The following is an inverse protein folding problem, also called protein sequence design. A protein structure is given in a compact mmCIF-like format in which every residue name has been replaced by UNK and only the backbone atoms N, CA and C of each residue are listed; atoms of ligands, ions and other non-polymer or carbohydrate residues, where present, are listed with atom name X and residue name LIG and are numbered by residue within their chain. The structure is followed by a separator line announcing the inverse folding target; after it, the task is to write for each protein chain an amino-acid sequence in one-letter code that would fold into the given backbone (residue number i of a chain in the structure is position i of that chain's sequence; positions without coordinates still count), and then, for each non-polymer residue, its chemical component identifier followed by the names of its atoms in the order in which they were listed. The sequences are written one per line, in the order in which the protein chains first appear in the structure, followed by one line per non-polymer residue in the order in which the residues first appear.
data_IF_245310582106
#
_entry.id   IF_245310582106
#
_cell.length_a   1.000
_cell.length_b   1.000
_cell.length_c   1.000
_cell.angle_alpha   90.00
_cell.angle_beta   90.00
_cell.angle_gamma   90.00
#
_symmetry.space_group_name_H-M   'P 1'
#
loop_
_entity.id
_entity.type
_entity.pdbx_description
1 polymer ?
#
# COMPACT_ATOMS: atom_id res chain seq x y z
N UNK A 1 20.89 27.44 -0.04
CA UNK A 1 19.51 27.15 -0.08
C UNK A 1 19.01 26.23 0.98
N UNK A 2 18.33 27.26 2.12
CA UNK A 2 17.95 26.09 2.95
C UNK A 2 16.59 25.68 2.66
N UNK A 3 16.64 24.22 3.09
CA UNK A 3 15.69 23.04 3.41
C UNK A 3 14.41 23.38 3.68
N UNK A 4 13.32 23.62 3.01
CA UNK A 4 12.17 23.83 3.64
C UNK A 4 11.84 23.53 5.33
N UNK A 5 11.20 24.17 5.94
CA UNK A 5 11.61 23.72 7.84
C UNK A 5 10.64 22.74 8.18
N UNK A 6 9.89 22.18 6.98
CA UNK A 6 8.80 21.24 7.04
C UNK A 6 9.27 19.69 7.13
N UNK A 7 10.43 19.70 6.03
CA UNK A 7 11.25 18.59 5.58
C UNK A 7 11.60 17.00 6.55
N UNK A 8 12.20 18.12 7.19
CA UNK A 8 13.35 17.23 8.56
C UNK A 8 12.42 16.89 9.48
N UNK A 9 11.41 17.63 9.82
CA UNK A 9 10.59 17.29 11.03
C UNK A 9 9.72 16.18 10.65
N UNK A 10 8.89 16.11 9.84
CA UNK A 10 8.25 15.01 9.31
C UNK A 10 8.67 14.06 8.84
N UNK A 11 10.09 13.73 8.66
CA UNK A 11 10.81 12.53 7.83
C UNK A 11 10.52 11.66 8.98
N UNK A 12 10.80 11.76 9.82
CA UNK A 12 10.31 10.12 10.71
C UNK A 12 8.98 9.49 11.03
N UNK A 13 8.11 10.50 10.81
CA UNK A 13 6.72 9.98 11.05
C UNK A 13 6.18 9.76 9.96
N UNK A 14 6.70 10.28 8.95
CA UNK A 14 6.39 9.56 7.10
C UNK A 14 7.20 8.61 7.21
N UNK A 15 8.45 8.04 7.62
CA UNK A 15 8.78 6.64 6.91
C UNK A 15 8.09 5.85 7.59
N UNK A 16 8.06 6.04 9.11
CA UNK A 16 6.81 5.24 9.72
C UNK A 16 5.08 4.91 9.46
N UNK A 17 4.71 5.87 8.87
CA UNK A 17 3.39 5.76 8.18
C UNK A 17 3.42 4.84 7.10
N UNK A 18 4.63 4.89 6.25
CA UNK A 18 4.94 4.36 4.78
C UNK A 18 5.42 2.96 4.71
N UNK A 19 6.09 2.58 6.00
CA UNK A 19 6.37 1.20 6.30
C UNK A 19 5.53 0.67 7.57
N UNK A 20 4.33 1.33 7.46
CA UNK A 20 3.42 0.66 8.00
C UNK A 20 3.61 0.38 10.12
N UNK A 21 4.56 1.43 10.65
CA UNK A 21 4.58 1.45 12.00
C UNK A 21 3.44 2.61 12.61
N UNK A 22 2.14 1.94 12.60
CA UNK A 22 0.75 2.84 12.48
C UNK A 22 0.57 3.03 14.08
N UNK A 23 1.24 1.87 14.92
CA UNK A 23 1.20 2.42 16.30
C UNK A 23 1.88 3.17 16.60
N UNK A 24 2.98 3.26 16.15
CA UNK A 24 4.16 5.09 16.21
C UNK A 24 3.50 6.20 15.67
N UNK A 25 2.98 5.70 14.68
CA UNK A 25 2.21 7.62 14.24
C UNK A 25 1.69 7.63 14.96
N UNK A 26 0.55 6.56 15.44
CA UNK A 26 -0.80 6.74 16.00
C UNK A 26 -0.27 7.61 17.80
N UNK A 27 0.99 7.34 18.32
CA UNK A 27 1.13 7.55 19.61
C UNK A 27 1.76 9.32 19.35
N UNK A 28 2.35 10.10 18.73
CA UNK A 28 2.75 11.04 18.46
C UNK A 28 2.15 11.94 19.28
N UNK A 29 2.68 12.88 19.85
CA UNK A 29 2.11 14.43 20.32
C UNK A 29 2.21 15.29 19.14
N UNK A 30 1.33 15.82 18.45
CA UNK A 30 1.55 16.44 17.80
C UNK A 30 1.70 18.12 18.31
N UNK A 31 1.28 18.30 19.29
CA UNK A 31 1.61 19.83 19.91
C UNK A 31 3.10 20.05 20.37
N UNK A 32 4.14 19.01 19.76
CA UNK A 32 5.80 18.64 20.30
C UNK A 32 5.94 19.03 18.83
N UNK A 33 5.21 19.55 17.25
CA UNK A 33 5.83 19.61 16.40
C UNK A 33 5.46 20.91 16.02
N UNK A 34 5.66 21.54 14.94
CA UNK A 34 5.92 22.72 14.57
C UNK A 34 4.35 23.37 14.26
N UNK A 35 4.05 23.97 14.32
CA UNK A 35 2.52 24.99 14.25
C UNK A 35 2.20 24.30 12.35
N UNK A 36 3.40 24.70 11.30
CA UNK A 36 3.00 24.14 10.29
C UNK A 36 2.99 22.59 10.04
N UNK A 37 3.76 21.61 10.85
CA UNK A 37 3.43 20.33 11.03
C UNK A 37 2.25 19.66 11.75
N UNK A 38 1.79 20.21 12.86
CA UNK A 38 0.91 19.72 13.52
C UNK A 38 -0.41 18.97 13.04
N UNK A 39 -0.93 20.00 11.21
CA UNK A 39 -1.74 19.18 10.93
C UNK A 39 -1.66 18.02 9.96
N UNK A 40 -0.25 18.02 9.37
CA UNK A 40 0.22 16.88 8.49
C UNK A 40 0.06 15.57 9.50
N UNK A 41 0.90 15.90 10.95
CA UNK A 41 0.91 14.76 11.89
C UNK A 41 -0.11 14.50 12.29
N UNK A 42 -1.41 14.86 12.48
CA UNK A 42 -2.45 14.99 12.91
C UNK A 42 -3.56 14.34 11.60
N UNK A 43 -3.10 14.44 10.31
CA UNK A 43 -3.31 13.65 9.13
C UNK A 43 -3.11 12.06 9.01
N UNK A 44 -1.90 11.75 9.44
CA UNK A 44 -1.53 10.85 9.72
C UNK A 44 -1.83 9.88 11.14
N UNK A 45 -2.01 10.51 12.05
CA UNK A 45 -2.58 9.71 13.22
C UNK A 45 -3.92 9.50 13.36
N UNK A 46 -4.91 10.24 12.26
CA UNK A 46 -6.04 9.85 11.91
C UNK A 46 -6.33 8.39 11.21
N UNK A 47 -5.32 9.13 10.00
CA UNK A 47 -5.29 7.37 9.13
C UNK A 47 -4.82 6.15 9.36
N UNK A 48 -3.50 6.47 10.51
CA UNK A 48 -3.16 5.42 10.91
C UNK A 48 -4.06 4.60 12.21
N UNK A 49 -5.01 5.15 13.20
CA UNK A 49 -5.83 5.07 13.99
C UNK A 49 -6.63 3.95 12.97
N UNK A 50 -7.43 4.74 11.80
CA UNK A 50 -8.29 3.63 10.86
C UNK A 50 -7.18 2.07 10.01
N UNK A 51 -6.25 2.92 10.09
CA UNK A 51 -5.56 1.52 9.28
C UNK A 51 -5.23 0.43 10.19
N UNK A 52 -5.12 0.60 11.64
CA UNK A 52 -5.09 -0.03 12.72
C UNK A 52 -6.50 -0.80 13.34
N UNK A 53 -7.82 -0.40 12.44
CA UNK A 53 -9.02 -0.57 12.94
C UNK A 53 -9.78 -0.36 14.07
N UNK A 54 -8.83 0.94 15.05
CA UNK A 54 -8.84 1.73 16.44
C UNK A 54 -10.16 2.27 15.50
N UNK A 55 -11.11 3.12 16.34
CA UNK A 55 -11.98 4.22 16.32
C UNK A 55 -11.50 5.64 16.72
N UNK A 56 -11.37 6.31 15.61
CA UNK A 56 -10.79 7.80 15.78
C UNK A 56 -11.88 8.83 16.03
N UNK A 57 -12.60 8.74 16.73
CA UNK A 57 -13.83 9.42 17.12
C UNK A 57 -13.50 10.60 18.08
N UNK A 58 -12.68 10.14 18.95
CA UNK A 58 -12.07 11.09 20.18
C UNK A 58 -10.85 11.96 19.29
N UNK A 59 -10.15 11.35 18.36
CA UNK A 59 -8.86 11.91 18.12
C UNK A 59 -9.48 13.05 16.95
N UNK A 60 -10.41 12.53 16.13
CA UNK A 60 -11.45 13.93 15.64
C UNK A 60 -12.21 14.71 16.14
N UNK A 61 -12.38 14.40 17.15
CA UNK A 61 -13.09 15.47 18.13
C UNK A 61 -11.60 16.41 18.63
N UNK A 62 -10.99 15.95 18.81
CA UNK A 62 -9.62 16.94 19.54
C UNK A 62 -8.89 17.86 18.06
N UNK A 63 -9.02 17.28 16.88
CA UNK A 63 -8.95 17.86 15.73
C UNK A 63 -9.49 18.59 15.43
N UNK A 64 -11.12 18.59 15.02
CA UNK A 64 -12.06 19.68 14.87
C UNK A 64 -11.60 21.15 16.29
N UNK A 65 -11.23 20.88 16.95
CA UNK A 65 -10.86 22.55 17.99
C UNK A 65 -9.71 22.83 17.77
N UNK A 66 -8.85 21.84 17.18
CA UNK A 66 -6.94 22.20 17.28
C UNK A 66 -7.10 22.46 15.74
N UNK A 67 -7.78 22.75 14.76
CA UNK A 67 -7.38 22.92 13.71
C UNK A 67 -8.74 23.74 12.71
N UNK A 68 -9.83 24.50 13.66
CA UNK A 68 -10.76 25.03 13.03
C UNK A 68 -10.74 25.56 11.53
N UNK A 69 -9.86 26.30 11.04
CA UNK A 69 -9.32 26.75 10.07
C UNK A 69 -9.03 26.06 8.89
N UNK A 70 -9.28 24.13 9.27
CA UNK A 70 -8.68 23.27 8.06
C UNK A 70 -10.11 22.43 7.89
N UNK A 71 -11.03 23.24 7.84
CA UNK A 71 -12.54 22.31 7.68
C UNK A 71 -12.62 21.47 6.65
N UNK A 72 -12.03 21.81 5.62
CA UNK A 72 -11.53 20.77 4.42
C UNK A 72 -11.03 19.40 4.71
N UNK A 73 -9.98 19.70 5.55
CA UNK A 73 -8.91 18.01 5.44
C UNK A 73 -10.19 17.26 6.92
N UNK A 74 -10.70 18.29 7.92
CA UNK A 74 -11.23 17.15 8.64
C UNK A 74 -12.53 16.60 8.32
N UNK A 75 -13.20 17.66 7.30
CA UNK A 75 -14.40 16.79 6.52
C UNK A 75 -13.98 15.42 5.94
N UNK A 76 -13.07 15.42 5.34
CA UNK A 76 -12.26 14.21 4.44
C UNK A 76 -12.12 13.09 5.53
N UNK A 77 -11.23 13.83 6.41
CA UNK A 77 -11.17 12.21 7.83
C UNK A 77 -12.08 12.07 8.45
N UNK A 78 -13.46 12.70 8.85
CA UNK A 78 -14.11 11.96 9.28
C UNK A 78 -15.08 11.43 7.81
N UNK A 79 -15.36 11.76 6.96
CA UNK A 79 -15.83 11.13 6.08
C UNK A 79 -15.13 9.38 5.50
N UNK A 80 -13.88 9.56 5.82
CA UNK A 80 -12.99 8.52 6.02
C UNK A 80 -13.27 7.73 6.82
N UNK A 81 -13.22 8.11 8.05
CA UNK A 81 -13.86 7.05 9.29
C UNK A 81 -14.95 6.74 8.73
N UNK A 82 -16.03 7.63 8.49
CA UNK A 82 -17.89 7.29 8.71
C UNK A 82 -17.40 6.02 7.79
N UNK A 83 -16.82 5.80 6.15
CA UNK A 83 -16.34 5.06 5.12
C UNK A 83 -16.71 3.81 5.45
N UNK A 84 -15.56 3.76 6.53
CA UNK A 84 -14.35 2.69 6.78
C UNK A 84 -14.93 1.79 7.95
N UNK A 85 -16.02 2.87 8.86
CA UNK A 85 -17.10 1.80 9.70
C UNK A 85 -18.51 1.24 9.31
N UNK A 86 -19.12 2.00 8.47
CA UNK A 86 -20.19 1.88 7.96
C UNK A 86 -20.41 1.31 6.66
N UNK A 87 -19.18 0.97 5.62
CA UNK A 87 -19.30 1.07 4.64
C UNK A 87 -19.98 2.07 3.57
N UNK A 88 -20.24 2.01 2.46
CA UNK A 88 -20.91 2.47 1.41
C UNK A 88 -22.08 3.19 1.76
N UNK A 89 -22.58 4.48 1.19
CA UNK A 89 -23.74 5.16 1.05
C UNK A 89 -23.66 5.61 -0.26
N UNK A 90 -24.93 6.13 -1.40
CA UNK A 90 -24.53 6.81 -2.55
C UNK A 90 -24.78 8.25 -2.00
N UNK A 91 -24.42 8.71 -0.71
CA UNK A 91 -24.94 9.90 -0.23
C UNK A 91 -23.12 10.40 0.10
N UNK A 92 -22.12 9.06 -0.03
CA UNK A 92 -20.61 9.77 0.55
C UNK A 92 -20.23 10.47 0.42
N UNK A 93 -19.55 11.20 1.01
CA UNK A 93 -18.56 12.66 0.39
C UNK A 93 -17.58 12.53 -0.80
N UNK A 94 -17.38 11.23 -0.79
CA UNK A 94 -16.41 10.70 -1.88
C UNK A 94 -16.96 10.71 -3.18
N UNK A 95 -18.46 10.24 -3.23
CA UNK A 95 -19.10 10.25 -4.57
C UNK A 95 -19.59 11.24 -5.08
N UNK A 96 -19.35 12.37 -4.28
CA UNK A 96 -18.98 13.80 -4.96
C UNK A 96 -18.06 14.21 -5.05
N UNK A 97 -16.85 13.90 -5.16
CA UNK A 97 -15.58 14.02 -5.33
C UNK A 97 -15.30 14.06 -7.00
N UNK A 98 -15.39 14.98 -7.60
CA UNK A 98 -14.93 14.50 -9.42
C UNK A 98 -13.61 15.36 -9.12
N UNK A 99 -13.03 16.40 -8.93
CA UNK A 99 -11.77 16.44 -8.73
C UNK A 99 -12.03 17.47 -7.54
N UNK A 100 -10.35 16.65 -6.88
CA UNK A 100 -9.51 16.74 -5.53
C UNK A 100 -9.11 17.87 -5.45
N UNK A 101 -9.01 18.84 -4.54
CA UNK A 101 -8.65 19.74 -3.80
C UNK A 101 -7.19 20.01 -3.43
N UNK A 102 -6.54 18.63 -2.80
CA UNK A 102 -5.93 18.77 -2.30
C UNK A 102 -5.27 17.50 -1.70
N UNK A 103 -3.89 17.23 -1.65
CA UNK A 103 -3.16 15.23 -1.50
C UNK A 103 -4.32 15.04 -0.97
N UNK A 104 -4.58 15.00 0.51
CA UNK A 104 -5.24 13.79 1.06
C UNK A 104 -6.86 13.47 0.47
N UNK A 105 -7.50 14.69 -0.19
CA UNK A 105 -8.81 14.72 -0.81
C UNK A 105 -8.88 13.40 -1.86
N UNK A 106 -7.52 13.88 -2.78
CA UNK A 106 -7.10 12.74 -4.11
C UNK A 106 -7.08 11.39 -3.25
N UNK A 107 -5.91 11.34 -2.70
CA UNK A 107 -5.68 10.21 -1.72
C UNK A 107 -7.01 9.09 -1.42
N UNK A 108 -7.59 9.91 -0.61
CA UNK A 108 -8.69 9.26 0.26
C UNK A 108 -9.71 9.10 -1.05
N UNK A 109 -10.02 9.72 -1.32
CA UNK A 109 -11.23 9.80 -2.55
C UNK A 109 -11.01 8.59 -3.94
N UNK A 110 -9.28 8.18 -4.17
CA UNK A 110 -9.13 7.47 -4.50
C UNK A 110 -8.72 5.82 -4.51
N UNK A 111 -8.65 5.62 -3.07
CA UNK A 111 -8.96 4.65 -2.43
C UNK A 111 -10.32 4.11 -2.04
N UNK A 112 -11.68 5.26 -1.73
CA UNK A 112 -12.74 4.71 -1.73
C UNK A 112 -12.97 4.18 -3.27
N UNK A 113 -12.60 4.99 -4.50
CA UNK A 113 -13.12 4.04 -5.72
C UNK A 113 -12.21 2.71 -5.78
N UNK A 114 -11.42 2.73 -5.52
CA UNK A 114 -10.74 1.53 -5.84
C UNK A 114 -11.60 0.35 -4.55
N UNK A 115 -11.30 0.47 -3.35
CA UNK A 115 -11.65 -0.05 -1.88
C UNK A 115 -13.64 -0.37 -2.30
N UNK A 116 -14.49 0.25 -2.38
CA UNK A 116 -15.40 0.78 -2.47
C UNK A 116 -16.90 0.68 -3.43
N UNK A 117 -16.16 1.12 -4.65
CA UNK A 117 -16.73 0.83 -5.91
C UNK A 117 -16.00 -0.14 -7.02
N UNK A 118 -14.74 -0.82 -6.80
CA UNK A 118 -13.89 -1.35 -7.09
C UNK A 118 -13.90 -0.21 -8.97
N UNK A 119 -13.70 0.56 -8.78
CA UNK A 119 -13.33 1.73 -10.15
C UNK A 119 -11.73 2.34 -10.02
N UNK A 120 -11.20 1.60 -10.63
CA UNK A 120 -9.66 1.39 -10.29
C UNK A 120 -9.33 2.26 -11.58
N UNK A 121 -10.00 2.40 -13.01
CA UNK A 121 -9.71 3.23 -13.40
C UNK A 121 -10.11 4.75 -13.56
N UNK A 122 -11.29 4.79 -12.84
CA UNK A 122 -11.70 6.07 -12.34
C UNK A 122 -10.88 6.45 -11.26
N UNK A 123 -9.96 5.59 -10.49
CA UNK A 123 -8.98 6.38 -9.43
C UNK A 123 -7.65 6.63 -9.93
N UNK A 124 -7.36 5.98 -10.88
CA UNK A 124 -6.07 6.15 -11.97
C UNK A 124 -6.28 7.98 -12.82
N UNK A 125 -7.54 7.87 -13.10
CA UNK A 125 -8.28 9.28 -13.88
C UNK A 125 -8.25 10.35 -12.58
N UNK A 126 -8.55 10.03 -11.71
CA UNK A 126 -8.62 11.02 -10.40
C UNK A 126 -7.47 11.74 -10.43
N UNK A 127 -6.57 10.50 -10.14
CA UNK A 127 -4.93 10.75 -9.22
C UNK A 127 -4.58 11.66 -10.59
N UNK A 128 -4.38 10.95 -11.81
CA UNK A 128 -3.43 11.70 -13.01
C UNK A 128 -4.14 12.82 -12.81
N UNK A 129 -5.15 13.42 -12.95
CA UNK A 129 -5.77 15.06 -13.03
C UNK A 129 -4.93 15.58 -12.05
N UNK A 130 -5.03 15.07 -10.40
CA UNK A 130 -4.59 15.63 -9.74
C UNK A 130 -3.12 16.29 -9.49
N UNK A 131 -2.54 14.88 -10.32
CA UNK A 131 -0.54 15.36 -10.17
C UNK A 131 -0.59 16.16 -11.69
N UNK A 132 -1.32 16.14 -12.88
CA UNK A 132 -1.10 17.00 -13.78
C UNK A 132 -1.29 18.57 -13.13
N UNK A 133 -1.69 19.05 -12.62
CA UNK A 133 -1.90 20.21 -11.63
C UNK A 133 -0.96 20.96 -12.18
N UNK A 134 0.45 20.69 -12.10
CA UNK A 134 1.42 21.61 -12.11
C UNK A 134 1.38 22.25 -10.53
N UNK A 135 1.15 21.50 -9.33
CA UNK A 135 1.16 22.14 -8.26
C UNK A 135 2.29 22.14 -7.50
N UNK A 136 2.62 23.61 -7.50
CA UNK A 136 4.25 24.05 -6.69
C UNK A 136 5.10 23.07 -5.57
N UNK A 137 4.14 22.28 -5.24
CA UNK A 137 4.27 21.63 -4.03
C UNK A 137 4.97 20.22 -4.15
N UNK A 138 6.11 20.27 -4.04
CA UNK A 138 7.31 19.53 -4.35
C UNK A 138 6.93 18.08 -3.24
N UNK A 139 5.56 18.06 -2.21
CA UNK A 139 5.99 17.57 -1.42
C UNK A 139 4.37 16.58 -1.30
N UNK A 140 3.58 16.64 -2.37
CA UNK A 140 2.27 16.42 -2.47
C UNK A 140 2.39 14.78 -3.39
N UNK A 141 3.47 13.71 -2.94
CA UNK A 141 4.00 12.84 -3.18
C UNK A 141 3.16 11.48 -3.51
N UNK A 142 2.33 11.03 -2.67
CA UNK A 142 1.63 10.52 -2.04
C UNK A 142 0.37 9.96 -3.55
N UNK A 143 0.17 10.90 -4.34
CA UNK A 143 -0.74 10.28 -5.38
C UNK A 143 0.25 9.66 -6.31
N UNK A 144 1.53 9.92 -6.75
CA UNK A 144 2.29 9.25 -7.36
C UNK A 144 2.40 7.79 -6.81
N UNK A 145 2.76 7.29 -6.00
CA UNK A 145 2.81 6.39 -4.89
C UNK A 145 1.34 5.26 -5.51
N UNK A 146 0.07 6.21 -5.40
CA UNK A 146 -0.93 4.96 -5.53
C UNK A 146 -1.10 5.13 -7.25
N UNK A 147 -0.61 5.90 -8.07
CA UNK A 147 -0.84 5.54 -9.36
C UNK A 147 0.25 4.32 -10.09
N UNK A 148 1.57 4.42 -9.22
CA UNK A 148 2.45 3.61 -9.06
C UNK A 148 1.96 1.92 -8.88
N UNK A 149 1.31 2.07 -7.75
CA UNK A 149 0.64 0.56 -7.54
C UNK A 149 -0.33 0.77 -8.60
N UNK A 150 -1.62 1.31 -8.44
CA UNK A 150 -2.63 1.15 -9.45
C UNK A 150 -2.27 0.96 -10.66
N UNK A 151 -1.12 1.15 -11.43
CA UNK A 151 -0.37 0.84 -12.92
C UNK A 151 -0.18 -0.75 -12.80
N UNK A 152 0.41 -1.19 -11.55
CA UNK A 152 1.04 -2.20 -12.02
C UNK A 152 0.13 -3.47 -11.18
N UNK A 153 -1.23 -3.09 -10.16
CA UNK A 153 -2.01 -3.74 -9.72
C UNK A 153 -2.82 -4.03 -11.58
N UNK A 154 -3.05 -2.98 -12.53
CA UNK A 154 -3.46 -3.29 -13.65
C UNK A 154 -2.69 -4.16 -15.21
N UNK A 155 -1.33 -4.86 -14.07
CA UNK A 155 -0.40 -5.04 -15.11
C UNK A 155 -0.07 -4.51 -16.26
N UNK A 156 -0.19 -2.74 -15.87
CA UNK A 156 0.76 -2.03 -17.04
C UNK A 156 1.86 -1.29 -16.47
N UNK A 157 2.89 -2.11 -16.89
CA UNK A 157 3.95 -1.49 -16.23
C UNK A 157 4.51 -0.76 -16.60
N UNK A 158 4.53 -0.55 -18.08
CA UNK A 158 4.79 0.93 -19.02
C UNK A 158 4.45 2.24 -18.47
N UNK A 159 3.42 2.14 -18.18
CA UNK A 159 2.38 3.59 -17.44
C UNK A 159 2.82 3.60 -16.29
N UNK A 160 3.25 2.21 -15.30
CA UNK A 160 3.98 2.70 -13.56
C UNK A 160 4.86 3.39 -13.97
N UNK A 161 5.99 2.85 -14.76
CA UNK A 161 7.33 3.16 -15.03
C UNK A 161 7.29 4.72 -16.08
N UNK A 162 6.63 5.31 -16.33
CA UNK A 162 6.25 6.65 -16.60
C UNK A 162 5.80 7.53 -15.72
N UNK A 163 5.49 7.09 -14.79
CA UNK A 163 4.90 7.63 -13.39
C UNK A 163 6.25 7.68 -12.52
N UNK A 164 7.00 6.46 -12.59
CA UNK A 164 7.91 6.85 -11.69
C UNK A 164 9.02 7.54 -12.35
N UNK A 165 9.41 7.78 -13.65
CA UNK A 165 10.05 8.71 -14.22
C UNK A 165 10.03 10.01 -14.31
N UNK A 166 8.80 10.58 -14.09
CA UNK A 166 8.25 11.84 -13.76
C UNK A 166 8.46 12.16 -12.03
N UNK A 167 8.04 11.18 -11.69
CA UNK A 167 8.66 11.30 -9.98
C UNK A 167 10.04 11.75 -9.83
N UNK A 168 11.07 10.70 -10.61
CA UNK A 168 12.70 10.97 -10.59
C UNK A 168 12.89 13.07 -11.01
N UNK A 169 12.29 13.40 -11.81
CA UNK A 169 12.91 14.33 -11.81
C UNK A 169 12.29 15.80 -10.77
N UNK A 170 11.70 15.18 -10.28
CA UNK A 170 11.13 15.93 -9.06
C UNK A 170 12.86 16.76 -8.20
N UNK A 171 12.50 17.72 -7.32
CA UNK A 171 14.51 17.95 -6.69
C UNK A 171 14.23 16.73 -5.12
N UNK A 172 15.60 16.91 -5.38
CA UNK A 172 16.57 16.12 -4.48
C UNK A 172 15.77 15.48 -3.01
N UNK A 173 15.09 16.52 -2.23
CA UNK A 173 14.63 16.72 -1.42
C UNK A 173 13.17 15.82 -1.64
N UNK A 174 12.76 15.06 -2.45
CA UNK A 174 11.25 14.63 -2.86
C UNK A 174 11.93 13.29 -3.14
N UNK A 175 13.01 13.38 -3.71
CA UNK A 175 13.92 11.82 -3.91
C UNK A 175 14.63 11.16 -2.58
N UNK A 176 14.58 12.08 -1.51
CA UNK A 176 15.52 11.25 -0.08
C UNK A 176 13.84 10.74 1.03
N UNK A 177 12.63 10.84 0.50
CA UNK A 177 11.34 10.61 0.56
C UNK A 177 11.57 8.83 0.98
N UNK A 178 11.08 8.53 1.44
CA UNK A 178 10.41 6.77 1.84
C UNK A 178 9.59 6.72 0.85
N UNK A 179 8.68 7.50 0.35
CA UNK A 179 7.56 7.12 -0.75
C UNK A 179 8.26 6.77 -2.38
N UNK A 180 9.20 7.43 -2.01
CA UNK A 180 10.53 7.47 -3.60
C UNK A 180 10.90 5.61 -3.58
N UNK A 181 11.67 5.59 -2.25
CA UNK A 181 12.06 4.07 -2.01
C UNK A 181 11.27 2.98 -2.24
N UNK A 182 9.69 3.63 -1.68
CA UNK A 182 8.90 2.18 -1.61
C UNK A 182 8.39 2.16 -3.06
N UNK A 183 7.90 3.02 -3.90
CA UNK A 183 7.98 2.95 -5.47
C UNK A 183 8.86 2.24 -6.33
N UNK A 184 10.45 3.00 -5.74
CA UNK A 184 11.13 2.02 -6.54
C UNK A 184 11.76 0.84 -6.40
N UNK A 185 11.42 0.21 -4.59
CA UNK A 185 11.33 -1.01 -5.15
C UNK A 185 9.92 -1.91 -5.38
N UNK A 186 9.19 -1.84 -5.51
CA UNK A 186 8.05 -2.14 -6.52
C UNK A 186 8.22 -2.13 -7.78
N UNK A 187 8.93 -0.86 -8.52
CA UNK A 187 8.90 -1.17 -9.96
C UNK A 187 10.57 -2.02 -10.26
N UNK A 188 11.46 -1.98 -9.27
CA UNK A 188 12.65 -2.64 -8.99
C UNK A 188 12.17 -4.56 -9.11
N UNK A 189 11.34 -4.64 -8.37
CA UNK A 189 10.75 -6.18 -8.35
C UNK A 189 9.91 -6.40 -9.66
N UNK A 190 9.13 -5.72 -10.26
CA UNK A 190 8.81 -5.65 -11.07
C UNK A 190 9.16 -5.72 -12.38
N UNK A 191 9.99 -5.22 -12.63
CA UNK A 191 11.35 -4.98 -13.78
C UNK A 191 11.83 -6.39 -13.61
N UNK A 192 12.38 -7.05 -12.83
CA UNK A 192 12.83 -8.17 -12.43
C UNK A 192 14.73 -8.02 -12.94
N UNK A 193 15.32 -8.73 -13.40
CA UNK A 193 17.01 -8.96 -12.93
C UNK A 193 17.00 -8.82 -11.60
N UNK A 194 18.36 -9.88 -11.50
CA UNK A 194 19.17 -10.24 -10.27
C UNK A 194 19.02 -8.89 -9.24
N UNK A 195 19.87 -7.91 -9.96
CA UNK A 195 20.62 -6.24 -9.40
C UNK A 195 19.17 -6.20 -9.26
N UNK A 196 18.23 -5.35 -9.48
CA UNK A 196 16.87 -5.11 -9.21
C UNK A 196 16.42 -5.40 -8.42
N UNK A 197 16.12 -6.81 -8.18
CA UNK A 197 15.52 -7.47 -7.29
C UNK A 197 16.19 -7.38 -6.11
N UNK A 198 17.91 -7.42 -5.99
CA UNK A 198 18.25 -7.39 -4.99
C UNK A 198 18.21 -6.19 -4.13
N UNK A 199 18.24 -4.67 -4.84
CA UNK A 199 17.94 -3.41 -4.53
C UNK A 199 17.00 -3.60 -3.89
N UNK A 200 15.52 -3.71 -4.11
CA UNK A 200 14.38 -4.15 -3.45
C UNK A 200 14.33 -4.99 -2.38
N UNK A 201 15.60 -6.13 -2.57
CA UNK A 201 15.43 -7.18 -1.31
C UNK A 201 16.08 -6.48 -0.22
N UNK A 202 17.10 -5.50 -0.21
CA UNK A 202 18.18 -4.91 0.85
C UNK A 202 17.06 -3.68 1.51
N UNK A 203 16.09 -2.90 0.68
CA UNK A 203 15.36 -2.50 1.07
C UNK A 203 14.83 -2.50 1.97
N UNK A 204 13.86 -3.66 1.78
CA UNK A 204 12.91 -4.39 2.73
C UNK A 204 13.42 -4.84 3.91
N UNK A 205 15.04 -5.61 4.02
CA UNK A 205 15.83 -5.97 4.45
C UNK A 205 16.42 -4.96 6.01
N UNK A 206 16.45 -3.81 5.21
CA UNK A 206 16.98 -2.61 5.95
C UNK A 206 15.74 -1.80 6.67
N UNK A 207 14.35 -2.15 6.36
CA UNK A 207 13.35 -1.65 6.74
C UNK A 207 13.08 -2.43 8.24
N UNK A 208 13.26 -3.79 8.26
CA UNK A 208 13.03 -4.88 9.07
C UNK A 208 14.23 -5.03 10.16
N UNK A 209 15.32 -3.93 9.77
CA UNK A 209 16.28 -3.40 10.88
C UNK A 209 15.95 -2.70 11.91
N UNK A 210 14.95 -2.04 11.67
CA UNK A 210 14.59 -0.94 12.61
C UNK A 210 12.95 -1.67 13.67
N UNK A 211 13.13 -1.07 14.29
CA UNK A 211 12.00 -1.78 15.87
C UNK A 211 10.08 -1.69 14.78
N UNK A 212 9.82 -2.83 15.33
CA UNK A 212 8.42 -2.95 14.77
C UNK A 212 7.67 -3.77 16.07
N UNK A 213 8.13 -3.89 17.46
CA UNK A 213 7.51 -4.57 18.65
C UNK A 213 6.28 -3.92 18.78
N UNK A 214 5.66 -2.75 18.65
CA UNK A 214 4.16 -2.86 18.74
C UNK A 214 3.20 -2.69 16.91
N UNK A 215 4.20 -3.26 16.22
CA UNK A 215 3.92 -3.20 14.83
C UNK A 215 3.56 -4.47 13.69
N UNK A 216 3.09 -4.98 14.64
CA UNK A 216 3.12 -6.15 14.21
C UNK A 216 2.45 -6.66 12.26
N UNK A 217 1.36 -5.92 12.11
CA UNK A 217 1.09 -5.49 10.70
C UNK A 217 2.39 -4.83 9.81
N UNK A 218 2.71 -4.43 10.07
CA UNK A 218 3.81 -3.51 9.86
C UNK A 218 5.11 -4.27 9.34
N UNK A 219 5.55 -4.88 10.38
CA UNK A 219 6.48 -6.38 10.40
C UNK A 219 5.71 -7.72 9.57
N UNK A 220 4.94 -7.63 10.01
CA UNK A 220 4.12 -8.76 8.55
C UNK A 220 4.53 -8.39 7.10
N UNK A 221 3.78 -6.84 6.87
CA UNK A 221 3.90 -6.80 5.62
C UNK A 221 4.94 -6.83 4.78
N UNK A 222 5.79 -6.19 5.75
CA UNK A 222 7.62 -6.52 5.20
C UNK A 222 8.25 -7.66 4.86
N UNK A 223 8.11 -8.48 5.76
CA UNK A 223 8.40 -9.55 5.71
C UNK A 223 8.20 -10.27 4.97
N UNK A 224 6.77 -10.14 4.69
CA UNK A 224 5.96 -10.83 3.34
C UNK A 224 6.15 -10.22 2.27
N UNK A 225 6.54 -8.97 1.71
CA UNK A 225 7.61 -8.64 0.62
C UNK A 225 8.92 -8.27 0.65
N UNK A 226 10.40 -8.86 0.89
CA UNK A 226 11.03 -9.68 1.54
C UNK A 226 10.93 -11.07 1.33
N UNK A 227 9.94 -12.37 1.39
CA UNK A 227 9.73 -13.38 1.00
C UNK A 227 9.82 -13.50 -0.01
N UNK A 228 8.63 -12.43 -0.92
CA UNK A 228 8.55 -12.60 -2.24
C UNK A 228 10.24 -12.10 -3.25
N UNK A 229 10.71 -11.07 -2.66
CA UNK A 229 11.92 -10.69 -3.47
C UNK A 229 13.07 -12.31 -3.39
N UNK A 230 12.92 -12.85 -1.96
CA UNK A 230 13.75 -13.97 -2.07
C UNK A 230 13.55 -14.82 -2.62
N UNK A 231 12.34 -15.22 -2.87
CA UNK A 231 11.56 -16.39 -3.79
C UNK A 231 12.21 -16.06 -5.35
N UNK A 232 11.88 -14.55 -5.81
CA UNK A 232 12.72 -14.19 -7.29
C UNK A 232 14.29 -14.64 -7.56
N UNK A 233 14.82 -14.03 -6.54
CA UNK A 233 16.39 -14.43 -6.01
C UNK A 233 16.75 -16.10 -5.83
N UNK A 234 15.49 -16.95 -5.85
CA UNK A 234 15.28 -18.45 -5.90
C UNK A 234 16.28 -18.74 -4.65
N UNK A 235 16.55 -18.08 -3.54
CA UNK A 235 17.38 -18.40 -2.16
C UNK A 235 16.06 -19.12 -0.95
N UNK A 236 15.75 -20.29 -1.40
CA UNK A 236 14.36 -21.01 -0.91
C UNK A 236 15.09 -21.32 0.22
N UNK A 237 16.10 -22.04 1.05
CA UNK A 237 16.45 -21.76 2.42
C UNK A 237 16.10 -20.46 2.95
N UNK A 238 16.76 -19.44 2.86
CA UNK A 238 16.47 -18.25 3.16
C UNK A 238 15.02 -17.67 3.29
N UNK A 239 13.96 -18.04 2.60
CA UNK A 239 12.33 -17.77 1.78
C UNK A 239 11.99 -18.86 3.01
N UNK A 240 12.29 -19.85 3.41
CA UNK A 240 11.94 -20.65 4.49
C UNK A 240 12.04 -19.97 6.04
N UNK A 241 13.26 -19.68 6.31
CA UNK A 241 13.86 -18.64 7.49
C UNK A 241 12.60 -17.53 7.77
N UNK A 242 12.34 -16.84 6.74
CA UNK A 242 11.32 -15.86 6.58
C UNK A 242 9.79 -16.51 6.94
N UNK A 243 9.44 -17.36 6.54
CA UNK A 243 8.01 -17.70 6.62
C UNK A 243 8.16 -18.45 8.11
N UNK A 244 9.02 -18.66 8.99
CA UNK A 244 9.30 -19.02 9.83
C UNK A 244 9.35 -17.74 10.84
N UNK A 245 10.26 -16.43 10.54
CA UNK A 245 9.80 -15.31 11.24
C UNK A 245 8.17 -15.26 11.02
N UNK A 246 7.48 -14.71 10.07
CA UNK A 246 6.35 -14.47 10.18
C UNK A 246 5.29 -15.63 10.58
N UNK A 247 5.43 -16.38 10.75
CA UNK A 247 4.49 -17.45 11.47
C UNK A 247 4.58 -17.44 13.18
N UNK A 248 6.21 -16.89 13.58
CA UNK A 248 6.09 -16.19 14.89
C UNK A 248 5.33 -15.37 15.29
N UNK A 249 4.90 -14.44 14.13
CA UNK A 249 3.94 -13.19 14.45
C UNK A 249 2.48 -13.16 15.11
N UNK A 250 1.90 -14.78 14.35
CA UNK A 250 0.93 -14.86 14.66
C UNK A 250 -0.06 -14.18 13.88
N UNK A 251 0.36 -13.44 13.01
CA UNK A 251 -0.94 -12.25 12.15
C UNK A 251 -1.65 -12.64 11.44
N UNK A 252 -3.10 -12.60 11.88
CA UNK A 252 -4.36 -12.93 10.67
C UNK A 252 -4.75 -12.18 9.94
N UNK A 253 -4.41 -10.50 9.97
CA UNK A 253 -5.36 -9.16 9.63
C UNK A 253 -4.89 -9.43 8.29
N UNK A 254 -5.19 -7.87 7.50
CA UNK A 254 -5.16 -7.43 5.94
C UNK A 254 -3.33 -8.29 5.75
N UNK A 255 -4.04 -8.83 4.24
CA UNK A 255 -2.87 -9.48 3.74
C UNK A 255 -2.44 -11.02 3.98
N UNK A 256 -3.22 -11.44 4.76
CA UNK A 256 -3.20 -12.94 5.41
C UNK A 256 -2.75 -14.22 3.88
N UNK A 257 -3.90 -13.53 3.43
CA UNK A 257 -4.65 -14.06 2.02
C UNK A 257 -3.20 -14.09 0.97
N UNK A 258 -2.48 -13.06 0.83
CA UNK A 258 -2.05 -12.89 0.16
C UNK A 258 -0.43 -13.94 0.39
N UNK A 259 -0.32 -14.10 1.68
CA UNK A 259 0.72 -14.52 2.05
C UNK A 259 0.82 -15.98 1.75
N UNK A 260 -0.73 -16.70 1.92
CA UNK A 260 -1.22 -18.18 1.38
C UNK A 260 -0.99 -17.89 -0.40
N UNK A 261 -1.14 -16.69 -0.89
CA UNK A 261 -1.09 -16.97 -2.22
C UNK A 261 0.54 -17.09 -2.73
N UNK A 262 1.88 -16.77 -2.31
CA UNK A 262 2.87 -16.42 -2.25
C UNK A 262 3.56 -18.00 -1.33
N UNK A 263 3.16 -18.30 -0.22
CA UNK A 263 3.48 -19.83 0.32
C UNK A 263 2.77 -20.90 -0.99
N UNK A 264 2.09 -20.53 -1.67
CA UNK A 264 1.37 -21.53 -3.18
C UNK A 264 3.10 -21.51 -4.07
N UNK A 265 2.97 -20.24 -4.70
CA UNK A 265 4.29 -20.93 -5.47
C UNK A 265 5.85 -21.17 -4.76
N UNK A 266 5.93 -20.83 -3.67
CA UNK A 266 6.90 -21.76 -2.61
C UNK A 266 6.99 -22.96 -2.69
N UNK A 267 5.67 -23.67 -2.62
CA UNK A 267 5.57 -25.53 -2.55
C UNK A 267 5.96 -25.50 -3.92
N UNK A 268 5.52 -25.27 -5.26
CA UNK A 268 5.62 -25.64 -6.35
C UNK A 268 7.08 -25.79 -6.48
N UNK A 269 7.75 -24.42 -6.29
CA UNK A 269 9.42 -23.72 -6.20
C UNK A 269 10.60 -25.36 -5.41
N UNK A 270 10.01 -25.52 -4.44
CA UNK A 270 10.61 -26.32 -3.63
C UNK A 270 10.19 -27.67 -3.04
N UNK A 271 8.90 -28.27 -3.25
CA UNK A 271 7.93 -28.89 -3.01
C UNK A 271 7.04 -29.95 -3.94
N UNK A 272 7.79 -29.83 -5.16
CA UNK A 272 6.54 -30.30 -6.43
C UNK A 272 5.11 -29.88 -6.06
N UNK A 273 4.44 -28.28 -5.55
CA UNK A 273 3.12 -28.69 -5.35
C UNK A 273 2.52 -29.33 -3.85
N UNK A 274 3.36 -30.33 -3.14
CA UNK A 274 2.81 -31.35 -2.32
C UNK A 274 1.82 -30.46 -1.25
N UNK A 275 1.72 -29.57 -1.12
CA UNK A 275 0.59 -28.75 -0.02
C UNK A 275 -0.53 -27.67 -0.69
N UNK A 276 -0.42 -27.33 -1.95
CA UNK A 276 -0.63 -26.60 -3.01
C UNK A 276 -2.22 -26.83 -3.21
N UNK A 277 -2.63 -27.92 -2.53
CA UNK A 277 -4.34 -27.84 -2.64
C UNK A 277 -4.89 -27.97 -1.46
N UNK A 278 -4.19 -28.02 0.09
CA UNK A 278 -4.53 -27.70 0.83
C UNK A 278 -4.07 -25.91 1.26
N UNK A 279 -3.37 -25.33 0.57
CA UNK A 279 -3.12 -23.90 1.08
C UNK A 279 -4.52 -23.21 -0.51
N UNK A 280 -4.86 -23.66 -1.42
CA UNK A 280 -5.38 -23.32 -2.68
C UNK A 280 -7.27 -23.21 -1.33
N UNK A 281 -7.65 -23.90 -0.76
CA UNK A 281 -8.47 -24.06 0.17
C UNK A 281 -8.74 -22.91 1.36
N UNK A 282 -7.15 -22.90 1.77
CA UNK A 282 -6.53 -21.59 2.97
C UNK A 282 -7.40 -20.45 2.20
N UNK A 283 -6.96 -20.43 1.12
CA UNK A 283 -6.76 -19.00 0.18
C UNK A 283 -8.47 -18.77 -0.19
N UNK A 284 -8.73 -20.01 -0.72
CA UNK A 284 -10.48 -19.46 -0.50
C UNK A 284 -11.49 -19.12 0.01
N UNK A 285 -10.72 -20.23 1.45
CA UNK A 285 -11.42 -19.50 2.82
C UNK A 285 -11.52 -18.20 3.43
N UNK A 286 -10.26 -17.26 3.22
CA UNK A 286 -9.77 -16.31 3.92
C UNK A 286 -9.65 -15.47 2.94
N UNK A 287 -9.54 -15.38 1.44
CA UNK A 287 -10.41 -14.13 0.47
C UNK A 287 -11.01 -15.48 -0.92
N UNK A 288 -11.99 -15.89 -1.06
CA UNK A 288 -12.42 -16.34 -2.15
C UNK A 288 -12.66 -15.70 -3.57
N UNK A 289 -12.40 -14.03 -3.62
CA UNK A 289 -11.66 -13.27 -4.75
C UNK A 289 -10.45 -12.95 -5.22
N UNK A 290 -9.68 -13.45 -4.26
CA UNK A 290 -8.31 -13.24 -4.45
C UNK A 290 -7.86 -13.83 -6.11
N UNK A 291 -7.07 -12.61 -6.90
CA UNK A 291 -6.90 -12.97 -7.99
C UNK A 291 -5.83 -14.36 -8.77
N UNK A 292 -5.41 -14.84 -7.67
CA UNK A 292 -4.67 -16.10 -8.12
C UNK A 292 -5.74 -16.76 -8.17
N UNK A 293 -6.77 -16.85 -7.44
CA UNK A 293 -7.93 -18.27 -8.04
C UNK A 293 -8.83 -17.75 -8.73
N UNK A 294 -9.17 -16.60 -9.51
CA UNK A 294 -9.97 -15.97 -10.52
C UNK A 294 -8.67 -16.62 -11.58
N UNK A 295 -7.44 -16.70 -11.72
CA UNK A 295 -6.75 -16.47 -12.69
C UNK A 295 -6.90 -18.10 -12.74
N UNK A 296 -6.59 -19.18 -11.51
CA UNK A 296 -6.57 -20.22 -11.92
C UNK A 296 -7.99 -20.88 -12.15
N UNK A 297 -8.88 -20.60 -12.08
CA UNK A 297 -10.24 -20.58 -12.82
C UNK A 297 -10.10 -20.58 -14.02
N UNK A 298 -9.71 -19.41 -14.70
CA UNK A 298 -9.86 -18.73 -16.09
C UNK A 298 -8.97 -19.93 -16.72
N UNK A 299 -7.65 -19.79 -16.24
CA UNK A 299 -6.81 -21.36 -16.98
C UNK A 299 -6.89 -22.51 -16.87
N UNK A 300 -7.78 -23.03 -16.09
CA UNK A 300 -8.26 -24.26 -16.46
C UNK A 300 -9.45 -24.46 -16.84
N UNK A 301 -10.39 -23.40 -17.13
CA UNK A 301 -11.67 -23.36 -17.96
C UNK A 301 -10.74 -23.23 -19.51
N UNK A 302 -10.21 -22.28 -19.93
CA UNK A 302 -9.32 -22.38 -20.97
C UNK A 302 -8.75 -24.27 -21.00
N UNK A 303 -8.01 -24.28 -20.32
CA UNK A 303 -7.38 -25.74 -20.68
C UNK A 303 -8.83 -26.60 -21.07
N UNK A 304 -9.51 -26.96 -20.56
CA UNK A 304 -10.88 -27.73 -20.51
C UNK A 304 -11.08 -27.61 -22.31
N UNK A 305 -11.44 -25.94 -22.43
CA UNK A 305 -11.78 -25.74 -23.97
C UNK A 305 -10.63 -26.01 -24.82
N UNK A 306 -10.06 -26.33 -24.69
CA UNK A 306 -8.63 -26.84 -25.69
C UNK A 306 -8.54 -28.27 -25.59
N UNK A 307 -8.80 -28.88 -24.70
CA UNK A 307 -8.89 -30.82 -24.74
C UNK A 307 -10.36 -31.22 -25.52
N UNK A 308 -11.46 -30.19 -24.99
CA UNK A 308 -12.60 -30.63 -25.83
C UNK A 308 -12.42 -30.24 -27.54
N UNK A 309 -11.95 -29.72 -27.64
CA UNK A 309 -11.40 -29.08 -29.01
C UNK A 309 -10.11 -29.97 -29.96
N UNK A 310 -9.71 -31.18 -29.02
CA UNK A 310 -9.16 -31.74 -29.47
C UNK A 310 -9.39 -33.55 -29.53
N UNK A 311 -10.27 -33.59 -28.84
CA UNK A 311 -11.14 -34.70 -28.40
C UNK A 311 -12.08 -34.92 -29.57
N UNK A 312 -12.54 -34.24 -30.20
CA UNK A 312 -14.34 -34.26 -31.34
C UNK A 312 -13.36 -34.41 -32.75
N UNK A 313 -12.28 -34.20 -32.54
CA UNK A 313 -11.32 -35.02 -34.05
C UNK A 313 -10.84 -36.01 -34.22
#
# INVERSE_FOLDING_TARGET
MSAPPDSGELFTIRNQFYTGQHTKVAAYDWALFSPQAQLKVYEFQVRSALALAHDPAALLGKGRAAFPEHPALLAVLQAWSDVSASGVDDASYFAAVGDAAFEAQAVLAALYLVKYRQDVDGAISLLARFSARGTENALELEPHLLLVQLHLHKENFAEASRVYQRFQTLPFDARDDIIYHVMESWINSVKGQADNISNAYYFYDELLSSDFDDDVQGRFHNLSALFVMTLQLKHFPEAQEILDQVAALDYRGTGAANLVANRITYEYLTNNGANVVALLKELAAADPAHQLLTDFREKNERFDAIVEKYLVA
#
